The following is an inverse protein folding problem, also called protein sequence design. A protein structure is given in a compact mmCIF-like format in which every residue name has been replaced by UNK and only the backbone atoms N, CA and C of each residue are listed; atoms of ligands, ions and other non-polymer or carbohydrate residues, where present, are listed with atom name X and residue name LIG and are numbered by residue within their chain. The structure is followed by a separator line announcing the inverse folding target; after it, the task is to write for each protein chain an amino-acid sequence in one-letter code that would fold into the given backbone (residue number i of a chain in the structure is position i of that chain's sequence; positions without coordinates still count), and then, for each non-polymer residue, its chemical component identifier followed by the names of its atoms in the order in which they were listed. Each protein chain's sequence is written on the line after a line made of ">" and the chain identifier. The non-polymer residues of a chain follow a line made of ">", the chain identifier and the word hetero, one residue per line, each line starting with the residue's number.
data_IF_107080731782
#
_entry.id   IF_107080731782
#
_cell.length_a   1.000
_cell.length_b   1.000
_cell.length_c   1.000
_cell.angle_alpha   90.00
_cell.angle_beta   90.00
_cell.angle_gamma   90.00
#
_symmetry.space_group_name_H-M   'P 1'
#
loop_
_entity.id
_entity.type
_entity.pdbx_description
1 polymer ?
#
# COMPACT_ATOMS: atom_id res chain seq x y z
N UNK A 1 17.58 18.12 5.01
CA UNK A 1 18.93 17.70 5.32
C UNK A 1 18.83 16.62 5.36
N UNK A 2 18.76 15.85 3.84
CA UNK A 2 18.46 14.73 3.31
C UNK A 2 19.21 14.67 2.06
N UNK A 3 20.05 15.84 1.77
CA UNK A 3 20.76 16.03 0.43
C UNK A 3 22.51 15.64 1.35
N UNK A 4 22.38 14.62 2.16
CA UNK A 4 24.17 14.24 2.05
C UNK A 4 23.98 12.77 1.20
N UNK A 5 24.84 12.80 0.24
CA UNK A 5 24.98 11.48 -0.92
C UNK A 5 25.20 10.36 0.60
N UNK A 6 25.98 10.47 1.39
CA UNK A 6 26.85 9.43 2.00
C UNK A 6 25.58 8.82 2.88
N UNK A 7 24.51 9.29 3.12
CA UNK A 7 23.62 8.59 3.39
C UNK A 7 22.43 7.74 2.74
N UNK A 8 22.88 7.34 0.96
CA UNK A 8 22.17 6.58 0.62
C UNK A 8 22.76 5.08 0.79
N UNK A 9 22.30 4.12 1.25
CA UNK A 9 22.99 3.17 1.45
C UNK A 9 23.02 2.31 -0.15
N UNK A 10 23.13 3.15 -1.27
CA UNK A 10 23.57 2.86 -2.81
C UNK A 10 24.02 3.88 -3.54
N UNK A 11 24.67 3.88 -4.81
CA UNK A 11 25.04 5.42 -5.14
C UNK A 11 23.85 5.30 -6.37
N UNK A 12 23.44 6.51 -6.50
CA UNK A 12 22.01 6.86 -7.17
C UNK A 12 22.79 6.98 -9.14
N UNK A 13 22.27 6.28 -9.84
CA UNK A 13 22.68 6.35 -11.19
C UNK A 13 22.50 7.92 -11.90
N UNK A 14 23.64 8.44 -12.06
CA UNK A 14 23.59 9.34 -12.67
C UNK A 14 22.86 10.04 -13.84
N UNK A 15 22.43 9.08 -14.63
CA UNK A 15 21.38 9.26 -15.89
C UNK A 15 20.03 8.34 -15.74
N UNK A 16 19.01 8.96 -15.62
CA UNK A 16 17.48 7.29 -15.86
C UNK A 16 18.43 6.34 -16.68
N UNK A 17 18.47 5.22 -15.99
CA UNK A 17 18.72 4.13 -16.70
C UNK A 17 17.77 3.38 -18.23
N UNK A 18 17.46 4.30 -18.24
CA UNK A 18 16.40 3.15 -19.58
C UNK A 18 16.16 1.85 -19.39
N UNK A 19 16.35 1.29 -20.11
CA UNK A 19 15.71 -0.25 -20.73
C UNK A 19 16.56 -1.09 -19.47
N UNK A 20 17.92 -0.41 -19.88
CA UNK A 20 19.19 -1.46 -18.54
C UNK A 20 18.36 -1.20 -17.45
N UNK A 21 18.16 -0.21 -16.78
CA UNK A 21 17.27 -0.23 -15.48
C UNK A 21 15.82 -1.10 -15.37
N UNK A 22 15.52 -2.25 -16.54
CA UNK A 22 14.47 -3.14 -15.74
C UNK A 22 14.58 -4.30 -14.57
N UNK A 23 15.92 -4.61 -14.66
CA UNK A 23 16.31 -5.92 -13.40
C UNK A 23 16.23 -4.81 -12.33
N UNK A 24 16.71 -3.51 -12.60
CA UNK A 24 16.98 -2.51 -11.05
C UNK A 24 15.63 -2.44 -10.86
N UNK A 25 14.73 -2.03 -11.62
CA UNK A 25 13.27 -1.36 -10.96
C UNK A 25 12.63 -3.01 -10.83
N UNK A 26 13.12 -4.08 -11.13
CA UNK A 26 11.94 -4.63 -10.88
C UNK A 26 12.82 -5.29 -9.53
N UNK A 27 14.05 -5.15 -9.12
CA UNK A 27 14.14 -6.16 -7.64
C UNK A 27 13.94 -3.84 -6.91
N UNK A 28 14.28 -3.61 -7.00
CA UNK A 28 14.15 -2.27 -6.31
C UNK A 28 13.79 -1.01 -7.25
N UNK A 29 13.01 -0.46 -7.00
CA UNK A 29 12.08 0.65 -7.43
C UNK A 29 13.48 2.28 -7.41
N UNK A 30 13.36 2.27 -5.90
CA UNK A 30 14.42 3.55 -4.95
C UNK A 30 15.40 3.83 -5.74
N UNK A 31 16.18 2.35 -6.57
CA UNK A 31 17.64 2.45 -7.01
C UNK A 31 17.67 2.64 -8.47
N UNK A 32 16.72 3.22 -9.12
CA UNK A 32 15.89 3.70 -10.39
C UNK A 32 16.17 5.54 -10.66
N UNK A 33 16.11 5.89 -9.35
CA UNK A 33 15.68 7.47 -9.10
C UNK A 33 17.01 7.72 -9.59
N UNK A 34 17.23 9.30 -10.64
CA UNK A 34 18.26 9.44 -10.59
C UNK A 34 18.93 10.21 -9.91
N UNK A 35 20.03 10.67 -9.75
CA UNK A 35 21.02 11.42 -9.21
C UNK A 35 20.85 12.68 -8.83
N UNK A 36 19.91 13.34 -9.71
CA UNK A 36 19.72 15.15 -9.84
C UNK A 36 18.04 14.47 -8.80
N UNK A 37 17.44 13.97 -8.85
CA UNK A 37 16.15 13.88 -8.29
C UNK A 37 16.74 14.11 -6.62
N UNK A 38 17.49 13.79 -5.82
CA UNK A 38 17.94 14.26 -4.43
C UNK A 38 18.37 15.67 -4.58
N UNK A 39 18.71 16.43 -5.46
CA UNK A 39 19.26 17.30 -5.36
C UNK A 39 18.56 18.96 -6.32
N UNK A 40 17.92 18.43 -6.91
CA UNK A 40 17.05 19.44 -8.02
C UNK A 40 15.04 19.36 -7.25
N UNK A 41 14.88 20.77 -7.12
CA UNK A 41 14.06 20.67 -7.11
C UNK A 41 12.39 20.27 -7.69
N UNK A 42 13.02 19.75 -9.03
CA UNK A 42 12.42 19.38 -10.00
C UNK A 42 13.44 18.89 -10.95
N UNK A 43 12.99 17.44 -11.26
CA UNK A 43 13.83 16.28 -12.42
C UNK A 43 12.73 15.94 -13.23
N UNK A 44 13.33 16.15 -14.15
CA UNK A 44 12.24 15.34 -15.69
C UNK A 44 12.99 14.16 -16.48
N UNK A 45 12.62 12.78 -15.82
CA UNK A 45 13.10 11.58 -16.84
C UNK A 45 11.89 11.55 -17.80
N UNK A 46 12.57 11.89 -19.45
CA UNK A 46 11.78 11.93 -20.14
C UNK A 46 12.35 9.79 -21.02
N UNK A 47 11.06 9.55 -21.34
CA UNK A 47 10.86 8.38 -21.94
C UNK A 47 10.32 8.18 -23.10
N UNK A 48 10.55 7.52 -24.06
CA UNK A 48 10.13 7.20 -25.49
C UNK A 48 8.57 7.53 -25.20
N UNK A 49 7.78 7.38 -24.49
CA UNK A 49 6.17 7.40 -24.65
C UNK A 49 5.66 8.04 -22.71
N UNK A 50 6.43 8.55 -22.02
CA UNK A 50 5.96 9.48 -20.99
C UNK A 50 7.34 10.29 -20.83
N UNK A 51 6.52 11.75 -20.42
CA UNK A 51 7.43 12.50 -19.43
C UNK A 51 6.79 12.35 -18.05
N UNK A 52 8.09 11.95 -17.16
CA UNK A 52 7.50 11.74 -15.41
C UNK A 52 9.03 13.11 -15.24
N UNK A 53 7.57 13.79 -13.99
CA UNK A 53 8.61 14.71 -13.05
C UNK A 53 8.74 14.43 -11.97
N UNK A 54 9.81 14.20 -11.43
CA UNK A 54 10.35 13.88 -9.93
C UNK A 54 10.13 15.48 -9.67
N UNK A 55 8.75 15.92 -8.53
CA UNK A 55 9.15 17.10 -7.84
C UNK A 55 9.79 16.98 -6.50
N UNK A 56 10.54 17.16 -5.99
CA UNK A 56 11.11 17.01 -4.26
C UNK A 56 10.94 18.48 -3.83
N UNK A 57 10.88 19.42 -4.23
CA UNK A 57 10.65 20.79 -3.37
C UNK A 57 9.61 21.08 -2.59
N UNK A 58 8.92 21.16 -1.86
CA UNK A 58 7.92 20.83 -0.61
C UNK A 58 6.89 22.34 -1.08
N UNK A 59 7.27 23.57 -1.41
CA UNK A 59 6.41 24.49 -1.72
C UNK A 59 5.63 24.09 -3.60
N UNK A 60 5.90 23.34 -4.52
CA UNK A 60 6.12 23.01 -5.42
C UNK A 60 4.78 21.37 -5.17
N UNK A 61 5.73 20.80 -3.92
CA UNK A 61 4.57 19.48 -3.89
C UNK A 61 2.82 20.29 -3.08
N UNK A 62 3.04 21.13 -2.19
CA UNK A 62 1.91 21.60 -1.59
C UNK A 62 1.13 22.33 -2.64
N UNK A 63 1.77 23.12 -3.94
CA UNK A 63 1.00 23.56 -4.96
C UNK A 63 0.03 22.63 -5.79
N UNK A 64 1.31 21.49 -6.03
CA UNK A 64 0.34 20.50 -6.89
C UNK A 64 -0.78 19.61 -5.81
N UNK A 65 -0.30 19.08 -4.74
CA UNK A 65 -1.36 18.10 -4.09
C UNK A 65 -2.30 19.21 -2.97
N UNK A 66 -2.49 20.23 -2.95
CA UNK A 66 -3.39 20.84 -2.51
C UNK A 66 -4.09 22.06 -3.25
N UNK A 67 -3.46 23.36 -3.83
CA UNK A 67 -3.78 24.18 -4.15
C UNK A 67 -4.18 23.63 -5.89
N UNK A 68 -3.84 23.34 -6.08
CA UNK A 68 -4.34 22.95 -7.93
C UNK A 68 -4.26 21.37 -7.95
N UNK A 69 -5.12 20.70 -6.84
CA UNK A 69 -5.54 19.33 -6.60
C UNK A 69 -6.24 19.27 -8.07
N UNK A 70 -7.17 19.77 -8.24
CA UNK A 70 -8.24 19.22 -9.29
C UNK A 70 -7.80 19.30 -10.47
N UNK A 71 -6.45 20.16 -11.54
CA UNK A 71 -5.48 20.70 -12.45
C UNK A 71 -4.54 18.64 -12.56
N UNK A 72 -4.46 18.21 -11.53
CA UNK A 72 -3.75 16.76 -11.42
C UNK A 72 -4.71 15.51 -11.30
N UNK A 73 -5.32 14.83 -11.96
CA UNK A 73 -5.41 13.64 -12.26
C UNK A 73 -4.30 12.46 -12.03
N UNK A 74 -5.02 11.21 -11.33
CA UNK A 74 -4.64 10.52 -10.68
C UNK A 74 -3.31 9.50 -11.98
N UNK A 75 -2.46 9.12 -11.79
CA UNK A 75 -1.23 8.55 -12.96
C UNK A 75 -1.64 7.19 -13.69
N UNK A 76 -2.01 7.60 -14.67
CA UNK A 76 -2.55 6.17 -15.17
C UNK A 76 -1.50 4.67 -14.89
N UNK A 77 -0.24 5.05 -14.61
CA UNK A 77 0.60 3.53 -14.12
C UNK A 77 0.10 3.46 -13.01
N UNK A 78 -0.12 4.39 -11.59
CA UNK A 78 -0.80 4.40 -10.22
C UNK A 78 -2.40 3.38 -10.71
N UNK A 79 -2.76 3.89 -11.64
CA UNK A 79 -4.56 3.48 -11.65
C UNK A 79 -4.39 1.93 -12.30
N UNK A 80 -3.72 1.79 -13.19
CA UNK A 80 -3.19 0.14 -13.88
C UNK A 80 -2.95 -0.62 -12.81
N UNK A 81 -1.68 -0.41 -11.76
CA UNK A 81 -0.91 -1.14 -11.09
C UNK A 81 -2.19 -1.83 -9.72
N UNK A 82 -2.76 -0.72 -9.67
CA UNK A 82 -3.67 -0.47 -8.14
C UNK A 82 -5.03 -1.25 -8.39
N UNK A 83 -5.82 -1.16 -9.15
CA UNK A 83 -7.43 -1.41 -9.98
C UNK A 83 -7.82 -3.28 -10.04
N UNK A 84 -6.60 -3.58 -10.17
CA UNK A 84 -6.84 -5.47 -9.99
C UNK A 84 -7.08 -5.59 -8.62
N UNK A 85 -7.00 -5.26 -7.68
CA UNK A 85 -6.66 -5.19 -6.00
C UNK A 85 -7.77 -4.45 -5.83
N UNK A 86 -7.98 -3.44 -5.86
CA UNK A 86 -8.77 -2.15 -5.10
C UNK A 86 -9.84 -1.80 -5.76
N UNK A 87 -10.73 -2.44 -7.06
CA UNK A 87 -11.55 -2.31 -7.86
C UNK A 87 -11.06 -0.96 -8.85
N UNK A 88 -12.36 -0.71 -9.44
CA UNK A 88 -12.53 0.59 -10.33
C UNK A 88 -13.40 1.53 -10.02
N UNK A 89 -13.66 1.60 -8.06
CA UNK A 89 -14.42 2.60 -7.72
C UNK A 89 -13.54 3.00 -6.48
N UNK A 90 -13.06 2.47 -5.62
CA UNK A 90 -12.14 2.79 -4.71
C UNK A 90 -11.88 4.48 -4.57
N UNK A 91 -11.59 4.52 -3.17
CA UNK A 91 -11.37 6.41 -3.00
C UNK A 91 -9.82 6.32 -2.88
N UNK A 92 -9.09 5.48 -3.58
CA UNK A 92 -7.49 5.15 -4.35
C UNK A 92 -7.84 5.33 -6.00
N UNK A 93 -8.80 5.11 -6.46
CA UNK A 93 -8.69 5.09 -7.93
C UNK A 93 -9.48 6.10 -8.63
N UNK A 94 -10.58 6.65 -7.75
CA UNK A 94 -11.52 7.47 -7.60
C UNK A 94 -11.32 8.75 -8.18
N UNK A 95 -11.67 9.62 -8.97
CA UNK A 95 -11.35 10.84 -9.50
C UNK A 95 -12.27 12.07 -8.88
N UNK A 96 -11.91 13.34 -9.09
CA UNK A 96 -13.37 14.46 -9.34
C UNK A 96 -14.16 14.13 -8.01
N UNK A 97 -15.47 14.85 -8.62
CA UNK A 97 -16.87 14.11 -7.42
C UNK A 97 -16.84 12.71 -6.30
N UNK A 98 -16.47 11.77 -7.22
CA UNK A 98 -16.67 10.74 -6.55
C UNK A 98 -15.21 10.32 -5.54
N UNK A 99 -13.91 10.69 -5.86
CA UNK A 99 -13.54 10.28 -5.01
C UNK A 99 -13.38 11.89 -4.01
N UNK A 100 -14.24 13.09 -3.90
CA UNK A 100 -14.23 14.19 -2.97
C UNK A 100 -15.68 13.07 -1.66
N UNK A 101 -16.41 12.50 -2.48
CA UNK A 101 -17.62 12.08 -1.68
C UNK A 101 -17.27 11.03 -0.55
N UNK A 102 -16.31 10.05 -1.49
CA UNK A 102 -15.73 9.09 -1.02
C UNK A 102 -14.61 9.07 0.45
N UNK A 103 -13.80 10.66 0.19
CA UNK A 103 -12.87 11.45 1.00
C UNK A 103 -13.65 12.12 2.00
N UNK A 104 -14.85 12.66 2.17
CA UNK A 104 -15.65 12.95 2.72
C UNK A 104 -16.15 12.10 3.72
N UNK A 105 -16.94 10.56 3.42
CA UNK A 105 -17.42 9.71 4.04
C UNK A 105 -16.44 9.06 4.73
N UNK A 106 -15.34 8.70 4.35
CA UNK A 106 -14.30 8.31 5.05
C UNK A 106 -13.69 8.93 5.95
N UNK A 107 -13.25 10.32 6.06
CA UNK A 107 -13.11 10.89 7.15
C UNK A 107 -13.31 11.49 8.28
N UNK A 108 -14.46 10.98 8.56
CA UNK A 108 -15.29 10.84 9.99
C UNK A 108 -14.35 9.79 10.91
N UNK A 109 -14.02 8.44 9.97
CA UNK A 109 -13.17 7.81 10.62
C UNK A 109 -12.02 7.88 11.37
N UNK A 110 -11.66 8.79 10.67
CA UNK A 110 -9.60 8.71 10.70
C UNK A 110 -10.00 10.08 12.09
N UNK A 111 -10.87 10.58 12.41
CA UNK A 111 -10.86 11.93 13.23
C UNK A 111 -10.15 11.28 14.53
N UNK A 112 -9.25 11.89 15.09
CA UNK A 112 -8.86 11.44 16.63
C UNK A 112 -9.07 11.19 17.72
N UNK A 113 -10.50 11.73 17.82
CA UNK A 113 -11.13 10.43 18.93
C UNK A 113 -11.34 9.05 18.66
N UNK A 114 -11.80 9.24 17.28
CA UNK A 114 -12.40 7.84 16.72
C UNK A 114 -10.54 7.26 16.84
N UNK A 115 -9.47 7.40 16.41
CA UNK A 115 -8.30 7.02 16.42
C UNK A 115 -7.80 6.27 18.07
N UNK A 116 -8.37 7.60 18.58
CA UNK A 116 -7.67 7.27 20.04
C UNK A 116 -8.66 5.84 21.03
N UNK A 117 -9.91 6.03 20.52
CA UNK A 117 -10.94 4.92 20.80
C UNK A 117 -10.59 3.85 20.21
N UNK A 118 -9.55 3.08 19.59
CA UNK A 118 -8.74 1.79 18.85
C UNK A 118 -7.60 1.72 19.69
N UNK A 119 -6.93 2.47 19.94
CA UNK A 119 -5.62 2.37 21.64
C UNK A 119 -6.11 0.82 22.44
N UNK A 120 -7.30 0.76 22.55
CA UNK A 120 -7.13 -0.68 23.54
C UNK A 120 -7.12 -2.05 22.23
N UNK A 121 -7.50 -1.55 21.21
CA UNK A 121 -7.42 -2.74 20.09
C UNK A 121 -6.16 -3.09 19.74
N UNK A 122 -5.78 -1.59 19.29
CA UNK A 122 -4.00 -1.84 19.15
C UNK A 122 -3.31 -2.46 20.39
N UNK A 123 -3.64 -1.94 21.61
CA UNK A 123 -2.35 -2.43 22.37
C UNK A 123 -2.78 -3.84 22.87
N UNK A 124 -3.82 -4.76 22.45
CA UNK A 124 -4.98 -5.79 22.92
C UNK A 124 -3.95 -7.08 21.46
N UNK A 125 -3.68 -6.60 20.67
CA UNK A 125 -3.19 -7.09 19.43
C UNK A 125 -1.65 -7.37 19.40
N UNK A 126 -1.35 -6.21 19.89
CA UNK A 126 0.81 -6.26 20.27
C UNK A 126 0.66 -7.22 21.08
N UNK A 127 -0.10 -7.07 21.89
CA UNK A 127 0.00 -8.50 23.38
C UNK A 127 -0.11 -9.76 23.21
N UNK A 128 -1.30 -9.95 21.78
CA UNK A 128 -1.29 -11.63 21.49
C UNK A 128 -0.07 -11.47 20.54
N UNK A 129 0.75 -10.65 19.67
CA UNK A 129 1.93 -10.82 19.10
C UNK A 129 3.01 -11.55 20.19
N UNK A 130 3.18 -10.89 21.25
CA UNK A 130 4.02 -11.15 22.10
C UNK A 130 3.73 -12.98 22.61
N UNK A 131 2.31 -12.55 23.30
CA UNK A 131 2.30 -13.77 23.52
C UNK A 131 2.89 -14.72 22.50
N UNK A 132 2.80 -14.94 21.26
CA UNK A 132 2.58 -15.44 19.88
C UNK A 132 4.52 -15.79 20.36
N UNK A 133 5.49 -15.16 20.73
CA UNK A 133 6.85 -15.41 20.52
C UNK A 133 6.72 -16.06 22.15
N UNK A 134 6.32 -15.64 22.65
CA UNK A 134 6.39 -16.39 24.33
C UNK A 134 6.18 -18.08 24.23
N UNK A 135 4.84 -18.28 23.22
CA UNK A 135 4.67 -19.61 23.07
C UNK A 135 5.46 -20.71 22.43
N UNK A 136 5.73 -19.74 21.22
CA UNK A 136 6.61 -20.63 20.28
C UNK A 136 8.13 -21.07 20.53
N UNK A 137 8.32 -20.78 22.12
CA UNK A 137 10.34 -21.14 22.28
C UNK A 137 10.87 -21.12 21.55
N UNK A 138 10.99 -19.44 20.93
CA UNK A 138 11.70 -18.82 20.55
C UNK A 138 13.32 -19.55 20.53
N UNK A 139 14.30 -20.54 20.30
CA UNK A 139 15.99 -20.84 20.59
C UNK A 139 16.78 -19.79 19.18
N UNK A 140 15.55 -18.96 18.40
CA UNK A 140 16.48 -18.36 17.79
C UNK A 140 15.85 -17.21 17.47
N UNK A 141 16.50 -16.24 16.14
CA UNK A 141 16.40 -14.52 16.10
C UNK A 141 14.64 -14.95 15.05
N UNK A 142 14.08 -13.67 15.29
CA UNK A 142 12.39 -13.55 15.19
C UNK A 142 12.54 -13.22 13.57
N UNK A 143 11.66 -13.22 12.94
CA UNK A 143 11.20 -12.60 11.61
C UNK A 143 10.43 -11.87 12.00
N UNK A 144 11.58 -10.11 12.38
CA UNK A 144 10.66 -9.30 13.06
C UNK A 144 9.13 -8.32 11.84
N UNK A 145 9.79 -8.42 10.79
CA UNK A 145 9.08 -7.94 9.70
C UNK A 145 7.94 -8.84 9.47
N UNK A 146 7.62 -10.20 9.55
CA UNK A 146 6.91 -11.01 9.56
C UNK A 146 5.38 -10.79 10.52
N UNK A 147 6.34 -10.48 11.65
CA UNK A 147 5.49 -10.69 12.71
C UNK A 147 4.74 -9.11 13.10
N UNK A 148 5.43 -8.15 12.34
CA UNK A 148 5.02 -6.78 12.50
C UNK A 148 3.56 -6.81 11.03
N UNK A 149 4.11 -7.21 9.88
CA UNK A 149 2.87 -7.06 9.22
C UNK A 149 1.97 -8.30 9.72
N UNK A 150 1.71 -9.12 10.44
CA UNK A 150 0.92 -9.75 11.09
C UNK A 150 -0.24 -8.87 11.80
N UNK A 151 0.35 -8.37 12.75
CA UNK A 151 0.28 -7.60 13.96
C UNK A 151 -0.78 -6.59 13.44
N UNK A 152 -0.52 -5.87 12.22
CA UNK A 152 -0.99 -4.43 11.41
C UNK A 152 -1.68 -5.32 10.96
N UNK A 153 -1.99 -6.19 10.77
CA UNK A 153 -3.48 -7.16 9.35
C UNK A 153 -4.14 -7.51 10.64
N UNK A 154 -4.03 -7.55 11.68
CA UNK A 154 -4.62 -7.95 13.31
C UNK A 154 -5.45 -6.64 13.60
N UNK A 155 -4.74 -6.60 13.68
CA UNK A 155 -4.96 -4.39 14.14
C UNK A 155 -5.89 -3.83 13.34
N UNK A 156 -5.89 -3.47 11.37
CA UNK A 156 -6.95 -3.47 10.62
C UNK A 156 -7.69 -4.40 10.73
N UNK A 157 -8.04 -5.38 10.35
CA UNK A 157 -9.38 -6.46 10.64
C UNK A 157 -9.84 -6.19 12.27
N UNK A 158 -9.31 -6.17 13.16
CA UNK A 158 -9.57 -6.18 14.18
C UNK A 158 -10.86 -4.65 14.31
N UNK A 159 -9.99 -3.55 13.93
CA UNK A 159 -10.56 -2.18 14.01
C UNK A 159 -11.35 -1.88 12.91
N UNK A 160 -11.73 -1.93 12.01
CA UNK A 160 -12.10 -2.37 10.70
C UNK A 160 -13.56 -2.90 10.46
N UNK A 161 -13.31 -4.49 11.30
CA UNK A 161 -14.27 -5.41 10.91
C UNK A 161 -14.90 -5.21 12.29
N UNK A 162 -14.52 -5.22 13.49
CA UNK A 162 -14.97 -5.62 14.74
C UNK A 162 -14.92 -6.57 15.11
N UNK A 163 -13.67 -7.40 14.76
CA UNK A 163 -13.77 -8.81 15.22
C UNK A 163 -14.40 -9.76 14.78
N UNK A 164 -16.00 -9.72 14.27
CA UNK A 164 -16.16 -10.29 13.67
C UNK A 164 -16.05 -10.90 12.70
N UNK A 165 -15.12 -10.90 11.60
CA UNK A 165 -14.77 -11.49 10.22
C UNK A 165 -13.16 -12.36 10.99
N UNK A 166 -13.28 -14.08 10.91
CA UNK A 166 -12.10 -14.95 10.72
C UNK A 166 -11.43 -14.69 9.79
N UNK A 167 -10.82 -13.17 8.98
CA UNK A 167 -10.32 -13.72 8.09
C UNK A 167 -8.63 -14.30 8.19
N UNK A 168 -8.31 -15.13 7.12
CA UNK A 168 -7.39 -15.78 7.81
C UNK A 168 -6.06 -14.83 6.93
N UNK A 169 -4.90 -14.11 7.80
CA UNK A 169 -4.15 -13.22 8.04
C UNK A 169 -3.09 -13.75 6.43
N UNK A 170 -2.92 -15.13 6.97
CA UNK A 170 -1.75 -15.29 5.72
C UNK A 170 -2.18 -15.49 4.35
N UNK A 171 -3.35 -16.43 4.16
CA UNK A 171 -3.95 -15.79 2.71
C UNK A 171 -4.49 -14.72 2.36
N UNK A 172 -4.83 -13.37 2.87
CA UNK A 172 -5.04 -12.58 2.37
C UNK A 172 -3.42 -11.23 2.25
N UNK A 173 -2.33 -11.87 3.56
CA UNK A 173 -1.36 -11.29 3.36
C UNK A 173 -0.48 -12.06 1.54
N UNK A 174 -0.74 -13.71 1.86
CA UNK A 174 -0.13 -13.95 0.26
C UNK A 174 -0.71 -13.57 -0.94
N UNK A 175 -2.36 -13.53 -1.18
CA UNK A 175 -3.36 -13.02 -1.91
C UNK A 175 -2.61 -11.37 -2.32
N UNK A 176 -2.27 -10.46 -1.24
CA UNK A 176 -2.32 -9.08 -1.64
C UNK A 176 -0.53 -9.24 -2.07
N UNK A 177 0.08 -9.62 -2.01
CA UNK A 177 1.60 -10.19 -2.34
C UNK A 177 2.01 -10.35 -4.01
N UNK A 178 0.78 -11.65 -4.33
CA UNK A 178 0.86 -12.05 -5.43
C UNK A 178 0.24 -10.68 -6.55
N UNK A 179 -1.09 -10.17 -6.40
CA UNK A 179 -0.75 -8.60 -6.70
C UNK A 179 -0.12 -7.85 -6.81
N UNK A 180 0.42 -7.31 -5.85
CA UNK A 180 1.50 -6.37 -5.89
C UNK A 180 2.82 -7.02 -6.48
N UNK A 181 3.24 -8.14 -6.79
CA UNK A 181 4.23 -8.88 -7.67
C UNK A 181 3.93 -8.51 -9.03
N UNK A 182 3.04 -8.02 -9.48
CA UNK A 182 2.19 -7.71 -10.58
C UNK A 182 2.62 -6.03 -11.06
N UNK A 183 2.82 -5.70 -10.30
CA UNK A 183 3.02 -3.82 -10.11
C UNK A 183 4.11 -3.57 -11.64
N UNK A 184 5.22 -4.62 -11.35
CA UNK A 184 6.58 -3.91 -11.98
C UNK A 184 5.90 -4.25 -13.39
N UNK A 185 5.43 -5.26 -13.76
CA UNK A 185 4.51 -5.56 -15.24
C UNK A 185 3.39 -4.11 -15.30
N UNK A 186 2.73 -3.73 -14.85
CA UNK A 186 1.49 -2.38 -14.97
C UNK A 186 2.65 -1.27 -15.34
N UNK A 187 3.87 -0.99 -14.96
CA UNK A 187 4.47 -0.40 -14.95
C UNK A 187 5.20 -0.19 -16.39
N UNK A 188 6.04 -1.23 -16.89
CA UNK A 188 6.60 -1.57 -17.79
C UNK A 188 5.60 -1.64 -19.04
N UNK A 189 4.04 -2.22 -18.95
CA UNK A 189 3.14 -1.48 -19.94
C UNK A 189 2.60 -0.34 -20.11
N UNK A 190 2.79 0.49 -19.14
CA UNK A 190 2.37 1.80 -19.11
C UNK A 190 3.50 2.03 -19.81
N UNK A 191 4.95 2.32 -19.77
CA UNK A 191 5.83 2.68 -19.77
C UNK A 191 6.23 2.82 -21.07
N UNK A 192 6.07 1.41 -22.11
CA UNK A 192 5.94 1.15 -23.52
C UNK A 192 4.84 1.06 -24.03
N UNK A 193 3.65 1.85 -23.43
CA UNK A 193 2.19 1.11 -24.23
C UNK A 193 1.59 0.14 -24.54
N UNK A 194 2.11 -0.57 -23.59
CA UNK A 194 1.68 -2.02 -24.08
C UNK A 194 0.32 -2.33 -23.87
N UNK A 195 -0.73 -3.18 -24.63
CA UNK A 195 -1.67 -3.10 -24.35
C UNK A 195 -2.06 -4.24 -23.32
N UNK A 196 -3.30 -4.17 -22.30
CA UNK A 196 -3.42 -4.83 -21.53
C UNK A 196 -4.13 -6.60 -22.06
N UNK A 197 -4.34 -7.10 -23.17
CA UNK A 197 -4.59 -8.22 -23.39
C UNK A 197 -3.38 -9.23 -23.47
N UNK A 198 -1.95 -8.74 -23.64
CA UNK A 198 -1.07 -9.36 -23.69
C UNK A 198 -0.15 -9.91 -22.37
N UNK A 199 -0.07 -10.99 -22.49
CA UNK A 199 0.11 -11.90 -20.70
C UNK A 199 0.98 -11.41 -20.37
N UNK A 200 1.57 -11.18 -19.19
CA UNK A 200 2.75 -11.34 -18.36
C UNK A 200 2.89 -12.56 -17.39
N UNK A 201 4.00 -12.71 -16.89
CA UNK A 201 4.14 -14.13 -15.90
C UNK A 201 3.17 -13.76 -14.80
N UNK A 202 2.91 -14.92 -14.56
CA UNK A 202 2.01 -14.86 -12.92
C UNK A 202 0.65 -14.33 -12.91
N UNK A 203 0.13 -13.85 -14.22
CA UNK A 203 -1.41 -12.91 -14.11
C UNK A 203 -2.68 -13.83 -13.83
N UNK A 204 -2.33 -14.84 -14.19
CA UNK A 204 -3.32 -16.15 -13.96
C UNK A 204 -2.92 -16.41 -12.30
N UNK A 205 -1.96 -16.11 -11.66
CA UNK A 205 -2.38 -16.18 -10.54
C UNK A 205 -2.91 -15.01 -9.79
N UNK A 206 -2.49 -14.05 -9.59
CA UNK A 206 -2.64 -12.48 -9.34
C UNK A 206 -4.13 -12.57 -9.77
N UNK A 207 -4.60 -12.64 -10.84
CA UNK A 207 -6.10 -12.68 -11.06
C UNK A 207 -6.63 -14.09 -10.26
N UNK A 208 -6.52 -14.93 -9.86
CA UNK A 208 -7.43 -15.87 -9.21
C UNK A 208 -6.95 -15.46 -7.09
N UNK A 209 -6.17 -14.60 -7.00
CA UNK A 209 -5.93 -14.18 -5.86
C UNK A 209 -6.90 -13.01 -5.66
N UNK A 210 -6.66 -12.57 -6.88
CA UNK A 210 -8.00 -10.85 -6.61
C UNK A 210 -9.32 -11.64 -6.32
N UNK A 211 -9.97 -12.76 -7.16
CA UNK A 211 -10.80 -12.94 -7.26
C UNK A 211 -11.63 -13.83 -5.78
N UNK A 212 -10.41 -14.04 -5.23
CA UNK A 212 -10.50 -14.55 -3.57
C UNK A 212 -10.60 -13.37 -3.33
N UNK A 213 -10.28 -12.17 -2.78
CA UNK A 213 -9.93 -10.99 -1.96
C UNK A 213 -11.45 -10.43 -2.58
N UNK A 214 -11.84 -10.40 -4.17
CA UNK A 214 -13.57 -9.31 -3.93
C UNK A 214 -14.31 -10.43 -3.53
N UNK A 215 -14.25 -12.05 -3.71
CA UNK A 215 -15.36 -12.59 -3.26
C UNK A 215 -15.73 -12.62 -1.67
N UNK A 216 -13.99 -13.06 -1.07
CA UNK A 216 -14.33 -13.12 0.67
C UNK A 216 -15.04 -11.39 0.99
N UNK A 217 -14.70 -10.36 0.55
CA UNK A 217 -14.95 -9.09 0.85
C UNK A 217 -16.58 -8.81 0.89
N UNK A 218 -17.09 -9.47 -0.26
CA UNK A 218 -18.35 -9.22 -0.86
C UNK A 218 -19.40 -10.28 0.30
N UNK A 219 -18.55 -11.50 0.12
CA UNK A 219 -19.74 -11.97 1.01
C UNK A 219 -19.56 -11.83 2.66
N UNK A 220 -18.86 -10.82 2.89
CA UNK A 220 -18.01 -10.19 4.44
C UNK A 220 -19.49 -9.00 4.41
N UNK A 221 -19.40 -8.20 3.34
CA UNK A 221 -20.77 -7.58 3.04
C UNK A 221 -21.90 -7.35 3.21
N UNK A 222 -22.26 -8.66 1.92
CA UNK A 222 -23.15 -9.56 2.46
C UNK A 222 -23.96 -9.45 3.71
N UNK A 223 -23.51 -10.51 4.27
CA UNK A 223 -23.45 -10.79 5.81
C UNK A 223 -23.61 -9.66 6.77
N UNK A 224 -22.75 -8.56 6.70
CA UNK A 224 -23.10 -7.35 7.52
C UNK A 224 -24.27 -6.74 7.12
N UNK A 225 -25.40 -6.68 6.01
CA UNK A 225 -25.99 -6.38 5.94
C UNK A 225 -27.35 -6.59 6.52
N UNK A 226 -27.06 -8.26 6.74
CA UNK A 226 -28.24 -9.34 7.15
C UNK A 226 -28.02 -8.78 8.61
N UNK A 227 -26.89 -8.93 8.95
CA UNK A 227 -26.72 -9.23 10.74
C UNK A 227 -25.65 -7.82 10.88
N UNK A 228 -26.36 -6.86 11.63
CA UNK A 228 -25.40 -6.16 11.77
C UNK A 228 -24.53 -6.42 13.48
N UNK A 229 -23.01 -5.54 13.46
CA UNK A 229 -22.34 -5.74 14.26
C UNK A 229 -23.13 -5.26 15.42
N UNK A 230 -22.78 -5.79 16.80
CA UNK A 230 -22.82 -5.09 18.07
C UNK A 230 -22.24 -3.58 18.34
N UNK A 231 -21.47 -3.48 17.71
CA UNK A 231 -20.70 -1.78 17.62
C UNK A 231 -20.25 -1.63 16.31
N UNK A 232 -20.86 -0.33 16.00
CA UNK A 232 -20.69 -0.09 15.13
C UNK A 232 -18.57 0.54 14.61
N UNK A 233 -18.53 -0.41 13.60
CA UNK A 233 -17.15 -0.26 13.15
C UNK A 233 -17.27 0.12 11.65
N UNK A 234 -16.05 0.50 11.00
CA UNK A 234 -15.33 1.02 9.70
C UNK A 234 -16.73 0.27 8.61
N UNK A 235 -16.69 -0.82 8.26
CA UNK A 235 -18.08 -1.37 7.69
C UNK A 235 -19.23 -0.87 7.73
N UNK A 236 -19.86 -1.15 8.83
CA UNK A 236 -21.20 0.11 9.51
C UNK A 236 -21.03 1.14 8.73
N UNK A 237 -19.96 2.06 9.12
CA UNK A 237 -20.03 3.36 8.82
C UNK A 237 -19.74 3.27 6.75
N UNK A 238 -19.18 2.72 6.44
CA UNK A 238 -18.83 2.52 5.08
C UNK A 238 -20.72 2.12 4.53
N UNK A 239 -21.25 1.55 4.97
CA UNK A 239 -22.73 0.92 4.66
C UNK A 239 -23.79 2.00 5.19
N UNK A 240 -23.13 2.77 5.73
CA UNK A 240 -24.21 4.23 6.46
C UNK A 240 -24.10 5.26 5.77
N UNK A 241 -22.54 5.15 4.94
CA UNK A 241 -22.72 6.70 4.40
C UNK A 241 -23.53 7.10 3.45
N UNK A 242 -23.21 8.41 3.70
CA UNK A 242 -24.75 9.16 2.26
C UNK A 242 -23.74 10.54 2.04
N UNK A 243 -23.22 10.86 0.64
CA UNK A 243 -23.47 11.88 0.31
C UNK A 243 -23.80 13.17 0.74
N UNK A 244 -23.94 14.14 1.09
CA UNK A 244 -24.74 15.30 1.92
C UNK A 244 -25.28 16.04 0.33
N UNK A 245 -24.59 15.86 -0.53
CA UNK A 245 -24.68 17.11 -1.28
C UNK A 245 -25.76 16.35 -2.18
N UNK A 246 -25.40 14.95 -2.59
CA UNK A 246 -26.15 14.18 -3.59
C UNK A 246 -27.57 13.21 -3.08
N UNK A 247 -27.00 12.90 -1.58
CA UNK A 247 -27.90 11.62 -1.23
C UNK A 247 -27.68 10.18 -1.11
N UNK A 248 -26.67 10.08 -2.23
CA UNK A 248 -26.15 8.96 -2.84
C UNK A 248 -25.45 8.05 -1.66
N UNK A 249 -25.50 6.73 -1.33
CA UNK A 249 -25.11 6.05 -0.94
C UNK A 249 -23.77 5.13 -1.46
N UNK A 250 -23.21 4.39 -0.72
CA UNK A 250 -22.16 3.35 -1.36
C UNK A 250 -22.51 2.17 -1.66
N UNK A 251 -22.53 1.90 -3.41
CA UNK A 251 -22.57 0.36 -3.38
C UNK A 251 -22.33 -0.66 -2.64
N UNK A 252 -22.31 -1.52 -2.82
CA UNK A 252 -21.66 -2.68 -1.98
C UNK A 252 -20.29 -3.28 -3.07
N UNK A 253 -20.10 -2.85 -4.30
CA UNK A 253 -19.28 -2.77 -4.83
C UNK A 253 -18.37 -1.91 -4.54
N UNK A 254 -18.65 -0.22 -4.19
CA UNK A 254 -17.43 0.64 -3.70
C UNK A 254 -17.29 0.08 -2.20
N UNK A 255 -17.80 -0.27 -1.24
CA UNK A 255 -17.63 -0.59 0.23
C UNK A 255 -16.55 -2.06 -0.20
N UNK A 256 -16.87 -2.60 -0.79
CA UNK A 256 -15.96 -3.92 -1.23
C UNK A 256 -14.34 -3.54 -1.84
N UNK A 257 -14.25 -2.43 -2.51
CA UNK A 257 -13.16 -1.86 -2.92
C UNK A 257 -12.94 -0.64 -2.02
N UNK A 258 -13.83 0.21 -1.03
CA UNK A 258 -12.61 0.76 0.00
C UNK A 258 -12.03 -0.05 1.09
N UNK A 259 -12.59 -1.30 1.41
CA UNK A 259 -12.03 -2.49 2.50
C UNK A 259 -11.06 -2.73 1.91
N UNK A 260 -10.84 -3.45 0.75
CA UNK A 260 -9.48 -3.66 -0.03
C UNK A 260 -8.63 -3.12 0.06
N UNK A 261 -8.94 -1.39 0.09
CA UNK A 261 -7.68 -0.13 -0.01
C UNK A 261 -7.24 -0.52 1.03
N UNK A 262 -8.16 -0.18 2.07
CA UNK A 262 -7.57 -0.10 3.60
C UNK A 262 -6.53 -1.35 3.87
N UNK A 263 -7.09 -2.59 3.69
CA UNK A 263 -6.26 -3.86 3.80
C UNK A 263 -5.30 -3.47 3.33
N UNK A 264 -5.15 -3.46 2.22
CA UNK A 264 -3.52 -3.36 0.98
C UNK A 264 -3.15 -1.85 1.53
N UNK A 265 -3.86 -1.14 1.94
CA UNK A 265 -2.57 -0.43 2.71
C UNK A 265 -1.67 -0.64 4.26
N UNK A 266 -2.60 -1.76 4.58
CA UNK A 266 -1.50 -2.28 6.24
C UNK A 266 -0.46 -2.84 6.09
N UNK A 267 -0.44 -4.05 5.58
CA UNK A 267 0.48 -5.62 5.70
C UNK A 267 1.21 -5.23 4.01
N UNK A 268 2.25 -4.93 4.55
CA UNK A 268 3.27 -5.35 2.83
C UNK A 268 4.40 -6.40 3.56
N UNK A 269 4.27 -7.25 3.15
CA UNK A 269 5.07 -8.59 3.17
C UNK A 269 6.27 -8.14 2.49
N UNK A 270 7.03 -7.29 2.70
CA UNK A 270 8.28 -7.17 1.67
C UNK A 270 9.92 -7.77 1.95
N UNK A 271 8.98 -8.92 1.87
CA UNK A 271 10.42 -10.12 1.72
C UNK A 271 11.52 -9.89 1.28
N UNK A 272 11.55 -8.75 0.56
CA UNK A 272 12.01 -8.02 -0.56
C UNK A 272 12.93 -7.27 0.68
N UNK A 273 12.72 -6.79 1.89
CA UNK A 273 13.34 -5.97 2.58
C UNK A 273 14.50 -6.63 3.44
N UNK A 274 14.72 -8.47 3.14
CA UNK A 274 15.49 -9.15 3.45
C UNK A 274 17.33 -8.58 3.07
N UNK A 275 17.33 -7.58 2.36
CA UNK A 275 18.73 -6.45 2.27
C UNK A 275 19.24 -5.62 3.07
N UNK A 276 17.81 -5.32 4.14
CA UNK A 276 18.01 -4.07 5.24
C UNK A 276 18.67 -4.98 6.36
N UNK A 277 18.36 -6.41 6.55
CA UNK A 277 19.38 -7.26 7.87
C UNK A 277 20.45 -7.71 7.38
N UNK A 278 20.68 -7.58 6.16
CA UNK A 278 21.85 -7.51 5.34
C UNK A 278 23.07 -6.15 5.61
N UNK A 279 22.06 -5.52 5.16
CA UNK A 279 23.07 -4.55 5.67
C UNK A 279 22.81 -4.07 7.50
N UNK A 280 21.93 -4.29 8.33
CA UNK A 280 22.57 -4.08 9.74
C UNK A 280 23.70 -5.53 10.51
N UNK A 281 23.82 -6.39 9.66
CA UNK A 281 25.19 -7.61 9.73
C UNK A 281 26.06 -6.89 9.11
N UNK A 282 26.25 -5.79 7.72
CA UNK A 282 27.43 -5.57 7.66
C UNK A 282 27.93 -4.25 8.59
N UNK A 283 27.01 -3.69 8.99
CA UNK A 283 27.58 -2.44 9.81
C UNK A 283 28.46 -3.09 11.13
N UNK A 284 28.08 -4.15 11.75
CA UNK A 284 28.33 -4.85 12.48
C UNK A 284 29.01 -5.61 12.39
N UNK A 285 29.84 -5.99 11.46
CA UNK A 285 31.43 -6.17 11.19
C UNK A 285 32.32 -5.37 10.50
N UNK A 286 31.95 -3.77 10.86
CA UNK A 286 32.72 -3.06 10.18
C UNK A 286 33.53 -2.58 11.56
N UNK A 287 32.90 -2.63 12.54
CA UNK A 287 33.68 -2.05 14.11
C UNK A 287 34.13 -3.53 15.00
N UNK A 288 34.02 -4.07 14.47
CA UNK A 288 34.88 -5.14 15.38
C UNK A 288 36.36 -5.56 14.64
N UNK A 289 37.14 -4.32 13.44
CA UNK A 289 38.18 -4.84 13.33
C UNK A 289 38.82 -3.52 13.48
N UNK A 290 38.62 -2.51 14.08
CA UNK A 290 39.35 -1.53 14.45
C UNK A 290 39.74 -1.45 15.60
N UNK A 291 39.78 -2.36 16.62
CA UNK A 291 40.30 -2.18 18.01
C UNK A 291 41.19 -3.65 18.15
N UNK A 292 42.62 -3.47 17.67
CA UNK A 292 43.75 -3.64 18.42
C UNK A 292 45.24 -2.94 17.81
#
# INVERSE_FOLDING_TARGET
>A
MLTDPDFLPFQPPSKPLGLRGLPTLWRNYIETIPQPAYEEAVTRVRTRYSDVLLVCEPGLIGEILVEKAEAFGRDPATRRSFRPVVGDNSIFVAEGADWRWQRRAVASIFRHETILSLVPVFAAMAERQVERWDAAELDGPVDAAAAITRTTFDIIVESMLGGSASLDAERYSRALTENFDTIPWHLIYTMFAIPEWVPFPNRSRAMQSRDFLHRDMRRLVETRRVKRSAQADLLDLLLAARDPESGRSMSDAEVVNNLLTFIAAGPRDDRRGADVDTLAARQGSGDAAAGF
#
